data_IF_444454966406
#
_entry.id   IF_444454966406
#
_cell.length_a   1.000
_cell.length_b   1.000
_cell.length_c   1.000
_cell.angle_alpha   90.00
_cell.angle_beta   90.00
_cell.angle_gamma   90.00
#
_symmetry.space_group_name_H-M   'P 1'
#
loop_
_entity.id
_entity.type
_entity.pdbx_description
1 polymer ?
#
# COMPACT_ATOMS: atom_id res chain seq x y z
N UNK A 1 54.11 -12.15 35.98
CA UNK A 1 53.18 -12.98 34.89
C UNK A 1 51.95 -11.69 35.99
N UNK A 2 50.98 -11.29 34.70
CA UNK A 2 50.07 -9.83 35.49
C UNK A 2 48.95 -10.64 35.01
N UNK A 3 47.66 -10.97 36.17
CA UNK A 3 46.73 -11.37 36.45
C UNK A 3 45.77 -10.46 35.87
N UNK A 4 44.80 -10.61 34.87
CA UNK A 4 43.74 -9.51 34.30
C UNK A 4 42.68 -9.70 34.36
N UNK A 5 42.00 -8.89 35.48
CA UNK A 5 40.20 -8.76 35.56
C UNK A 5 39.71 -9.59 34.92
N UNK A 6 38.71 -10.41 35.92
CA UNK A 6 37.52 -10.89 35.32
C UNK A 6 36.45 -9.74 35.37
N UNK A 7 35.81 -9.37 33.69
CA UNK A 7 34.65 -8.70 33.34
C UNK A 7 33.39 -9.68 33.47
N UNK A 8 32.76 -9.04 34.63
CA UNK A 8 31.25 -9.46 34.20
C UNK A 8 30.39 -8.88 33.14
N UNK A 9 29.64 -10.02 32.46
CA UNK A 9 28.65 -9.17 31.18
C UNK A 9 27.41 -8.98 32.02
N UNK A 10 27.24 -7.39 31.18
CA UNK A 10 26.62 -6.78 31.65
C UNK A 10 24.72 -7.39 31.02
N UNK A 11 24.09 -7.39 32.04
CA UNK A 11 22.25 -7.65 31.53
C UNK A 11 21.72 -7.21 30.51
N UNK A 12 21.66 -7.35 29.18
CA UNK A 12 20.97 -7.09 28.08
C UNK A 12 19.85 -7.00 28.39
N UNK A 13 19.14 -5.69 28.79
CA UNK A 13 17.83 -5.36 28.69
C UNK A 13 16.99 -5.70 27.08
N UNK A 14 16.02 -7.02 26.98
CA UNK A 14 15.89 -7.60 25.92
C UNK A 14 14.79 -6.67 25.72
N UNK A 15 14.50 -5.45 25.07
CA UNK A 15 14.17 -4.52 23.99
C UNK A 15 12.99 -5.69 23.69
N UNK A 16 11.61 -5.66 24.28
CA UNK A 16 10.58 -6.38 23.76
C UNK A 16 10.47 -5.60 22.51
N UNK A 17 11.05 -6.02 21.30
CA UNK A 17 10.63 -5.33 20.53
C UNK A 17 8.94 -6.00 19.67
N UNK A 18 7.97 -5.51 19.41
CA UNK A 18 6.70 -5.52 19.60
C UNK A 18 7.12 -5.87 17.76
N UNK A 19 7.00 -6.71 16.92
CA UNK A 19 7.03 -6.71 15.65
C UNK A 19 6.23 -5.82 14.77
N UNK A 20 7.38 -4.78 14.02
CA UNK A 20 6.62 -3.76 13.56
C UNK A 20 5.01 -4.39 12.70
N UNK A 21 4.28 -3.43 12.56
CA UNK A 21 3.07 -3.42 12.04
C UNK A 21 3.35 -2.91 10.59
N UNK A 22 3.79 -4.23 9.81
CA UNK A 22 3.95 -3.34 8.45
C UNK A 22 2.66 -2.58 7.64
N UNK A 23 2.48 -1.20 7.24
CA UNK A 23 1.64 -0.98 6.86
C UNK A 23 2.57 -0.05 5.07
N UNK A 24 1.96 -0.51 4.12
CA UNK A 24 2.35 -0.27 3.02
C UNK A 24 1.68 0.44 2.45
N UNK A 25 1.80 2.52 1.71
CA UNK A 25 0.83 2.60 1.32
C UNK A 25 1.78 2.93 -0.39
N UNK A 26 0.58 3.02 -1.26
CA UNK A 26 0.75 3.38 -2.49
C UNK A 26 0.34 4.75 -2.65
N UNK A 27 1.13 5.51 -2.28
CA UNK A 27 0.83 7.18 -2.02
C UNK A 27 1.46 8.08 -3.44
N UNK A 28 0.53 9.13 -3.67
CA UNK A 28 0.77 10.02 -5.02
C UNK A 28 1.31 11.22 -3.69
N UNK A 29 2.24 12.23 -3.77
CA UNK A 29 1.90 13.68 -3.12
C UNK A 29 1.60 14.82 -3.12
N UNK A 30 0.60 14.38 -4.81
CA UNK A 30 -0.17 15.55 -4.99
C UNK A 30 -1.32 15.37 -5.01
N UNK A 31 -1.37 13.96 -4.71
CA UNK A 31 -2.95 14.03 -4.28
C UNK A 31 -3.87 14.43 -2.48
N UNK A 32 -4.38 15.36 -2.31
CA UNK A 32 -5.27 15.17 -1.27
C UNK A 32 -5.59 14.31 -0.21
N UNK A 33 -6.28 12.92 -0.73
CA UNK A 33 -6.67 12.58 -0.19
C UNK A 33 -5.53 11.09 -0.08
N UNK A 34 -4.40 10.95 -0.83
CA UNK A 34 -3.49 10.58 -0.34
C UNK A 34 -2.58 10.48 0.55
N UNK A 35 -2.57 12.14 1.15
CA UNK A 35 -1.77 12.74 2.09
C UNK A 35 -2.92 12.93 3.27
N UNK A 36 -4.37 12.42 3.14
CA UNK A 36 -4.82 12.79 4.49
C UNK A 36 -5.02 10.94 5.07
N UNK A 37 -4.78 10.31 4.23
CA UNK A 37 -4.09 8.91 4.93
C UNK A 37 -3.42 8.73 5.43
N UNK A 38 -2.23 9.34 4.82
CA UNK A 38 -0.56 9.12 4.95
C UNK A 38 -1.25 9.68 6.62
N UNK A 39 -1.10 11.30 6.79
CA UNK A 39 -1.49 11.75 8.19
C UNK A 39 -2.00 10.55 9.09
N UNK A 40 -3.13 10.07 8.68
CA UNK A 40 -3.56 9.04 9.46
C UNK A 40 -3.12 7.96 10.06
N UNK A 41 -2.28 7.37 8.79
CA UNK A 41 -1.56 6.14 9.31
C UNK A 41 -0.42 6.39 10.45
N UNK A 42 0.16 7.64 9.84
CA UNK A 42 1.57 8.23 11.30
C UNK A 42 0.75 8.74 12.15
N UNK A 43 -0.58 9.04 12.73
CA UNK A 43 -1.51 9.55 13.81
C UNK A 43 -1.71 8.51 14.43
N UNK A 44 -2.06 6.97 13.94
CA UNK A 44 -2.18 5.31 14.53
C UNK A 44 -0.51 5.60 15.49
N UNK A 45 0.24 5.96 15.33
CA UNK A 45 1.67 5.93 15.88
C UNK A 45 2.22 4.51 14.60
N UNK A 46 1.99 4.58 13.48
CA UNK A 46 2.71 3.09 12.81
C UNK A 46 3.45 4.41 11.87
N UNK A 47 4.43 3.51 11.46
CA UNK A 47 5.09 4.05 10.00
C UNK A 47 5.12 3.73 8.77
N UNK A 48 4.51 3.76 7.91
CA UNK A 48 4.25 3.28 7.13
C UNK A 48 5.15 3.08 5.59
N UNK A 49 5.64 2.22 4.80
CA UNK A 49 6.13 2.34 3.33
C UNK A 49 6.14 2.69 2.87
N UNK A 50 6.44 3.94 2.09
CA UNK A 50 5.90 4.73 1.34
C UNK A 50 6.14 4.31 -0.36
N UNK A 51 4.97 3.89 -1.21
CA UNK A 51 5.61 2.98 -2.79
C UNK A 51 5.21 4.36 -3.26
N UNK A 52 5.91 4.89 -4.41
CA UNK A 52 5.68 5.92 -5.43
C UNK A 52 5.34 4.74 -6.72
N UNK A 53 4.16 4.08 -6.72
CA UNK A 53 3.34 3.36 -7.42
C UNK A 53 3.53 4.01 -9.42
N UNK A 54 3.94 5.37 -9.51
CA UNK A 54 3.52 5.86 -10.42
C UNK A 54 5.26 5.68 -11.47
N UNK A 55 5.87 6.17 -10.45
CA UNK A 55 7.22 5.45 -10.94
C UNK A 55 7.97 3.61 -10.95
N UNK A 56 7.50 3.47 -9.16
CA UNK A 56 7.74 2.02 -9.84
C UNK A 56 7.19 1.03 -10.64
N UNK A 57 5.90 1.01 -10.94
CA UNK A 57 5.11 0.52 -11.80
C UNK A 57 4.22 -0.42 -11.24
N UNK A 58 4.07 -1.31 -11.81
CA UNK A 58 3.28 -2.51 -11.44
C UNK A 58 3.60 -3.70 -11.89
N UNK A 59 3.48 -4.88 -11.09
CA UNK A 59 3.68 -6.37 -11.67
C UNK A 59 2.06 -6.86 -11.88
N UNK A 60 1.82 -7.80 -12.75
CA UNK A 60 0.86 -8.65 -12.85
C UNK A 60 0.41 -9.15 -11.64
N UNK A 61 1.38 -10.32 -11.04
CA UNK A 61 1.17 -11.09 -9.59
C UNK A 61 0.68 -10.10 -8.55
N UNK A 62 1.38 -8.89 -8.63
CA UNK A 62 1.05 -8.08 -7.78
C UNK A 62 -0.27 -7.60 -7.56
N UNK A 63 -0.76 -6.92 -8.60
CA UNK A 63 -2.42 -6.45 -8.93
C UNK A 63 -3.03 -7.55 -8.60
N UNK A 64 -2.99 -8.83 -9.17
CA UNK A 64 -3.95 -9.84 -8.70
C UNK A 64 -3.71 -10.09 -7.11
N UNK A 65 -2.75 -9.88 -6.34
CA UNK A 65 -2.61 -10.20 -4.99
C UNK A 65 -3.18 -8.54 -4.17
N UNK A 66 -2.83 -8.01 -4.52
CA UNK A 66 -3.52 -6.68 -3.86
C UNK A 66 -4.79 -6.86 -4.25
N UNK A 67 -5.20 -6.85 -5.35
CA UNK A 67 -7.60 -6.58 -5.61
C UNK A 67 -7.84 -8.51 -5.00
N UNK A 68 -7.28 -9.02 -4.71
CA UNK A 68 -7.85 -10.36 -4.10
C UNK A 68 -7.94 -9.95 -2.59
N UNK A 69 -6.85 -9.33 -2.16
CA UNK A 69 -6.91 -8.70 -0.87
C UNK A 69 -7.56 -7.89 -0.26
N UNK A 70 -7.96 -6.87 -1.54
CA UNK A 70 -8.91 -5.96 -1.42
C UNK A 70 -10.37 -6.67 -1.70
N UNK A 71 -10.82 -7.50 -2.19
CA UNK A 71 -11.99 -8.04 -2.85
C UNK A 71 -12.28 -6.61 -3.93
N UNK A 72 -11.37 -6.78 -4.45
CA UNK A 72 -11.92 -5.86 -5.90
C UNK A 72 -11.55 -6.21 -7.31
N UNK A 73 -12.57 -6.04 -8.35
CA UNK A 73 -12.48 -6.81 -9.30
C UNK A 73 -11.27 -5.57 -10.20
N UNK A 74 -10.43 -5.68 -11.17
CA UNK A 74 -9.27 -4.79 -11.83
C UNK A 74 -10.59 -3.49 -12.19
N UNK A 75 -11.90 -3.84 -12.82
CA UNK A 75 -12.89 -2.60 -13.58
C UNK A 75 -12.92 -1.90 -12.19
N UNK A 76 -13.43 -2.59 -10.55
CA UNK A 76 -13.44 -2.02 -9.42
C UNK A 76 -12.54 -1.12 -9.10
N UNK A 77 -10.88 -1.30 -9.38
CA UNK A 77 -9.54 -0.99 -9.34
C UNK A 77 -9.56 0.33 -10.17
N UNK A 78 -10.20 0.16 -11.45
CA UNK A 78 -9.98 0.99 -12.66
C UNK A 78 -9.96 2.75 -12.08
N UNK A 79 -9.16 3.39 -12.45
CA UNK A 79 -9.29 4.77 -12.36
C UNK A 79 -10.23 5.55 -13.50
N UNK A 80 -11.11 5.90 -13.22
CA UNK A 80 -11.82 6.66 -14.28
C UNK A 80 -11.52 8.13 -14.79
N UNK A 81 -11.37 8.71 -13.67
CA UNK A 81 -11.35 10.52 -13.51
C UNK A 81 -9.40 10.81 -13.14
N UNK A 82 -9.04 11.66 -14.24
CA UNK A 82 -7.40 12.03 -14.35
C UNK A 82 -6.84 10.80 -15.12
N UNK A 83 -7.36 10.28 -15.76
CA UNK A 83 -6.71 8.79 -15.94
C UNK A 83 -6.85 8.43 -17.78
N UNK A 84 -6.13 8.16 -18.34
CA UNK A 84 -6.16 7.55 -20.07
C UNK A 84 -7.42 6.66 -20.45
N UNK A 85 -8.07 5.95 -18.84
CA UNK A 85 -9.13 5.25 -19.14
C UNK A 85 -9.70 5.38 -20.25
N UNK A 86 -10.76 6.43 -20.08
CA UNK A 86 -11.58 6.94 -21.26
C UNK A 86 -11.20 6.67 -23.08
N UNK A 87 -9.81 7.04 -23.02
CA UNK A 87 -8.84 7.46 -24.07
C UNK A 87 -8.95 6.41 -25.18
N UNK A 88 -8.14 5.09 -23.63
CA UNK A 88 -8.22 4.12 -24.15
C UNK A 88 -8.97 2.73 -24.67
N UNK A 89 -10.52 3.15 -24.01
CA UNK A 89 -11.35 2.63 -24.45
C UNK A 89 -12.00 1.15 -23.42
N UNK A 90 -11.32 1.79 -21.95
CA UNK A 90 -11.49 0.39 -20.91
C UNK A 90 -12.36 0.89 -20.19
N UNK A 91 -13.33 2.15 -20.11
CA UNK A 91 -14.39 2.33 -19.62
C UNK A 91 -15.67 1.10 -20.27
N UNK A 92 -15.41 1.01 -21.24
CA UNK A 92 -16.85 -0.01 -22.45
C UNK A 92 -16.64 -1.42 -21.14
N UNK A 93 -18.06 -1.92 -21.24
CA UNK A 93 -18.50 -3.02 -20.37
C UNK A 93 -18.02 -4.16 -21.23
N UNK A 94 -18.11 -4.12 -22.07
CA UNK A 94 -17.68 -5.48 -23.19
C UNK A 94 -15.91 -6.01 -22.83
N UNK A 95 -14.91 -5.00 -22.50
CA UNK A 95 -13.48 -4.79 -21.92
C UNK A 95 -13.06 -5.93 -20.86
N UNK A 96 -12.63 -6.97 -20.94
CA UNK A 96 -12.45 -8.08 -20.06
C UNK A 96 -11.19 -7.18 -18.76
N UNK A 97 -11.70 -8.54 -17.62
CA UNK A 97 -10.50 -7.56 -16.67
C UNK A 97 -9.12 -8.18 -16.90
N UNK A 98 -9.07 -9.21 -17.59
CA UNK A 98 -7.30 -9.57 -18.26
C UNK A 98 -6.87 -8.34 -19.09
N UNK A 99 -7.57 -7.57 -19.92
CA UNK A 99 -7.36 -6.00 -20.68
C UNK A 99 -6.97 -5.02 -19.93
N UNK A 100 -8.16 -5.15 -18.52
CA UNK A 100 -7.81 -3.85 -17.69
C UNK A 100 -6.62 -4.27 -17.05
N UNK A 101 -6.23 -5.32 -16.92
CA UNK A 101 -4.92 -5.73 -16.11
C UNK A 101 -3.85 -5.73 -16.63
N UNK A 102 -3.80 -5.90 -18.02
CA UNK A 102 -2.76 -5.51 -18.73
C UNK A 102 -2.54 -4.10 -19.33
N UNK A 103 -3.28 -3.49 -19.21
CA UNK A 103 -3.63 -2.04 -19.23
C UNK A 103 -3.13 -1.04 -17.97
N UNK A 104 -3.14 -1.81 -16.81
CA UNK A 104 -2.66 -1.48 -15.84
C UNK A 104 -0.99 -1.17 -15.68
N UNK A 105 -0.98 -2.69 -15.93
CA UNK A 105 0.33 -2.90 -16.17
C UNK A 105 1.49 -1.38 -17.01
N UNK A 106 0.81 -1.23 -18.03
CA UNK A 106 1.77 -0.23 -19.28
C UNK A 106 1.39 0.85 -18.75
N UNK A 107 0.04 1.20 -17.57
CA UNK A 107 -0.30 3.01 -17.10
C UNK A 107 -0.61 2.63 -15.78
N UNK A 108 0.19 2.60 -15.13
CA UNK A 108 0.01 2.07 -13.38
C UNK A 108 -0.88 3.38 -13.25
N UNK A 109 -0.94 4.85 -13.69
CA UNK A 109 -2.14 5.56 -13.42
C UNK A 109 -2.99 5.45 -13.48
N UNK A 110 -3.38 4.21 -14.08
CA UNK A 110 -4.73 3.55 -14.07
C UNK A 110 -5.35 2.90 -12.55
N UNK A 111 -4.43 2.63 -11.62
CA UNK A 111 -5.05 2.01 -10.70
C UNK A 111 -5.85 3.13 -9.75
N UNK A 112 -6.42 3.24 -9.48
CA UNK A 112 -7.41 3.93 -8.10
C UNK A 112 -6.23 4.42 -6.63
N UNK A 113 -6.36 5.60 -6.36
CA UNK A 113 -5.39 5.58 -5.25
C UNK A 113 -6.13 6.44 -4.24
N UNK A 114 -5.26 6.16 -2.87
CA UNK A 114 -4.60 5.43 -2.47
C UNK A 114 -5.02 3.82 -1.83
N UNK A 115 -4.07 3.20 -2.47
CA UNK A 115 -4.13 1.61 -1.82
C UNK A 115 -2.96 1.53 -1.05
N UNK A 116 -3.96 0.88 0.38
CA UNK A 116 -3.35 0.86 1.60
C UNK A 116 -2.97 -0.92 1.96
N UNK A 117 -2.08 -1.47 2.01
CA UNK A 117 -1.79 -2.66 2.23
C UNK A 117 -1.05 -2.99 3.87
N UNK A 118 -1.44 -3.68 4.59
CA UNK A 118 -1.87 -4.19 6.50
C UNK A 118 -1.75 -5.75 5.89
N UNK A 119 -1.16 -6.48 7.88
CA UNK A 119 -1.29 -7.50 7.76
C UNK A 119 -2.82 -8.18 7.58
N UNK A 120 -3.70 -6.95 8.22
CA UNK A 120 -5.11 -7.37 8.07
C UNK A 120 -6.05 -7.43 6.64
N UNK A 121 -5.27 -6.96 5.80
CA UNK A 121 -5.61 -6.85 4.20
C UNK A 121 -5.48 -6.18 3.35
N UNK A 122 -5.88 -5.45 2.52
CA UNK A 122 -5.26 -4.55 1.22
C UNK A 122 -6.55 -3.63 1.48
N UNK A 123 -6.68 -2.61 1.38
CA UNK A 123 -8.07 -1.13 0.86
C UNK A 123 -7.82 -0.40 0.23
N UNK A 124 -8.69 -0.05 -1.01
CA UNK A 124 -8.71 1.30 -1.34
C UNK A 124 -9.28 2.68 -0.50
N UNK A 125 -8.41 3.29 -0.11
CA UNK A 125 -9.35 4.44 0.99
C UNK A 125 -9.61 5.46 0.79
N UNK A 126 -10.91 5.41 0.26
CA UNK A 126 -11.47 6.43 -0.28
C UNK A 126 -12.95 6.43 -0.14
N UNK A 127 -13.51 6.76 0.99
CA UNK A 127 -12.85 7.52 1.78
C UNK A 127 -12.09 7.08 2.76
N UNK A 128 -11.25 8.68 2.93
CA UNK A 128 -9.63 8.69 3.94
C UNK A 128 -9.97 7.89 4.96
N UNK A 129 -11.00 8.14 6.00
CA UNK A 129 -11.27 7.15 6.99
C UNK A 129 -11.14 6.19 6.85
N UNK A 130 -11.43 5.13 6.27
CA UNK A 130 -11.62 3.71 5.61
C UNK A 130 -10.28 2.76 6.11
N UNK A 131 -9.04 3.82 6.10
CA UNK A 131 -7.20 3.05 6.64
C UNK A 131 -7.64 2.66 7.91
N UNK A 132 -8.68 2.96 8.73
CA UNK A 132 -8.74 3.10 10.09
C UNK A 132 -9.25 1.47 10.60
N UNK A 133 -10.23 1.08 9.81
CA UNK A 133 -10.13 -0.59 9.80
C UNK A 133 -8.91 -1.28 9.60
N UNK A 134 -8.17 -0.73 8.76
CA UNK A 134 -6.87 -1.65 8.65
C UNK A 134 -5.40 -1.18 9.50
N UNK A 135 -5.76 -0.60 10.39
CA UNK A 135 -4.65 -0.13 11.36
C UNK A 135 -5.32 -0.42 12.87
N UNK A 136 -6.40 -0.75 12.95
CA UNK A 136 -6.73 -1.65 14.21
C UNK A 136 -5.71 -2.97 14.97
N UNK A 137 -5.23 -2.86 15.82
CA UNK A 137 -4.28 -4.26 16.87
C UNK A 137 -4.66 -4.89 17.14
#
# INVERSE_FOLDING_TARGET
>A
MRNAATQRPATQRRASVSAPFPVVIHHNPECGTSRNVLDIIRASGAEPLIIDYLQTGWTRPQLLALFAAANLTPRAALRTSKSPAAELGLLDPDVTDDAILDAMLIHPVLVNRPLVCTPKGVRLCRPSESVLDLLER
#
